data_IF_527184368892
#
_entry.id   IF_527184368892
#
_cell.length_a   1.000
_cell.length_b   1.000
_cell.length_c   1.000
_cell.angle_alpha   90.00
_cell.angle_beta   90.00
_cell.angle_gamma   90.00
#
_symmetry.space_group_name_H-M   'P 1'
#
loop_
_entity.id
_entity.type
_entity.pdbx_description
1 polymer ?
#
# COMPACT_ATOMS: atom_id res chain seq x y z
N UNK A 1 41.65 17.68 -43.81
CA UNK A 1 40.61 17.36 -44.95
C UNK A 1 40.27 16.48 -44.09
N UNK A 2 38.72 16.63 -43.18
CA UNK A 2 37.53 16.74 -43.52
C UNK A 2 36.74 15.74 -43.88
N UNK A 3 35.44 15.81 -43.65
CA UNK A 3 34.70 15.72 -42.52
C UNK A 3 33.71 15.14 -42.41
N UNK A 4 32.63 15.21 -41.60
CA UNK A 4 31.58 14.44 -40.86
C UNK A 4 30.29 13.64 -42.52
N UNK A 5 29.83 13.15 -41.85
CA UNK A 5 28.70 12.92 -42.55
C UNK A 5 27.53 11.61 -42.43
N UNK A 6 26.43 12.51 -41.10
CA UNK A 6 25.49 11.63 -40.61
C UNK A 6 24.59 11.45 -41.83
N UNK A 7 23.77 9.92 -42.18
CA UNK A 7 22.57 9.88 -42.87
C UNK A 7 22.13 8.39 -42.16
N UNK A 8 20.55 9.33 -41.70
CA UNK A 8 19.41 8.54 -41.61
C UNK A 8 19.11 7.71 -42.89
N UNK A 9 18.69 6.36 -42.76
CA UNK A 9 17.63 5.56 -43.62
C UNK A 9 16.69 5.09 -42.55
N UNK A 10 15.33 5.76 -42.50
CA UNK A 10 14.38 4.71 -41.79
C UNK A 10 14.09 4.04 -43.25
N UNK A 11 13.69 2.35 -42.75
CA UNK A 11 12.27 1.56 -43.59
C UNK A 11 11.99 0.92 -42.49
N UNK A 12 10.44 0.90 -42.74
CA UNK A 12 9.63 0.03 -42.36
C UNK A 12 9.91 -1.45 -42.40
N UNK A 13 9.37 -1.96 -41.22
CA UNK A 13 8.64 -3.59 -41.59
C UNK A 13 7.55 -3.80 -40.37
N UNK A 14 6.37 -3.75 -40.39
CA UNK A 14 5.36 -3.79 -39.89
C UNK A 14 5.26 -5.57 -39.41
N UNK A 15 5.38 -5.19 -38.26
CA UNK A 15 4.67 -6.79 -37.57
C UNK A 15 3.33 -6.25 -37.01
N UNK A 16 2.55 -6.35 -37.36
CA UNK A 16 0.66 -6.42 -37.26
C UNK A 16 1.11 -7.59 -36.55
N UNK A 17 0.48 -7.58 -35.07
CA UNK A 17 0.43 -8.82 -34.14
C UNK A 17 -1.05 -8.42 -33.99
N UNK A 18 -2.29 -8.70 -34.02
CA UNK A 18 -3.76 -8.19 -33.24
C UNK A 18 -3.83 -8.20 -31.05
N UNK A 19 -3.44 -7.58 -31.20
CA UNK A 19 -3.03 -7.07 -29.65
C UNK A 19 -4.81 -6.99 -29.20
N UNK A 20 -5.32 -8.36 -28.86
CA UNK A 20 -6.61 -8.72 -28.12
C UNK A 20 -6.76 -8.24 -26.72
N UNK A 21 -7.75 -7.04 -27.00
CA UNK A 21 -8.29 -6.39 -25.63
C UNK A 21 -7.78 -6.13 -24.44
N UNK A 22 -7.05 -5.37 -24.53
CA UNK A 22 -6.59 -4.84 -22.92
C UNK A 22 -7.33 -4.21 -22.00
N UNK A 23 -7.92 -5.05 -20.67
CA UNK A 23 -8.66 -4.05 -20.00
C UNK A 23 -7.59 -3.29 -19.36
N UNK A 24 -7.44 -1.82 -19.04
CA UNK A 24 -6.47 -1.25 -18.30
C UNK A 24 -7.09 -1.35 -16.61
N UNK A 25 -5.81 -1.67 -16.12
CA UNK A 25 -5.37 -1.78 -14.16
C UNK A 25 -5.22 -0.82 -14.06
N UNK A 26 -4.60 -0.63 -12.66
CA UNK A 26 -3.97 0.50 -11.87
C UNK A 26 -3.21 -0.15 -10.59
N UNK A 27 -2.37 0.39 -10.47
CA UNK A 27 -0.60 0.42 -9.85
C UNK A 27 -0.35 0.89 -8.64
N UNK A 28 -0.13 0.75 -6.84
CA UNK A 28 0.11 0.84 -6.10
C UNK A 28 1.15 1.81 -5.40
N UNK A 29 1.00 2.92 -4.83
CA UNK A 29 2.05 3.61 -3.84
C UNK A 29 1.80 3.62 -2.42
N UNK A 30 2.13 3.85 -1.65
CA UNK A 30 1.84 3.70 0.34
C UNK A 30 2.54 4.45 0.82
N UNK A 31 1.52 5.14 1.67
CA UNK A 31 2.42 5.94 2.82
C UNK A 31 1.56 5.43 4.08
N UNK A 32 2.08 5.47 5.36
CA UNK A 32 2.24 4.93 6.86
C UNK A 32 0.88 4.63 7.70
N UNK A 33 -0.33 3.27 7.93
CA UNK A 33 -1.28 3.21 8.67
C UNK A 33 -1.12 2.11 9.50
N UNK A 34 -2.11 1.76 10.27
CA UNK A 34 -2.50 0.25 10.23
C UNK A 34 -3.51 -0.36 9.33
N UNK A 35 -2.74 -1.25 8.56
CA UNK A 35 -3.61 -1.30 7.16
C UNK A 35 -3.84 -3.36 7.33
N UNK A 36 -4.50 -3.46 6.99
CA UNK A 36 -4.78 -5.31 6.62
C UNK A 36 -5.28 -4.78 4.91
N UNK A 37 -4.59 -5.95 4.31
CA UNK A 37 -4.51 -6.03 3.05
C UNK A 37 -5.10 -7.27 2.59
N UNK A 38 -6.14 -7.95 1.94
CA UNK A 38 -6.78 -9.36 1.39
C UNK A 38 -6.55 -9.41 -0.33
N UNK A 39 -5.94 -10.42 -0.44
CA UNK A 39 -5.71 -10.78 -1.71
C UNK A 39 -6.21 -11.89 -2.22
N UNK A 40 -6.63 -12.09 -3.32
CA UNK A 40 -8.03 -12.89 -4.10
C UNK A 40 -7.16 -13.04 -6.00
N UNK A 41 -7.73 -14.32 -5.99
CA UNK A 41 -7.39 -14.58 -7.53
C UNK A 41 -8.57 -15.27 -8.33
N UNK A 42 -8.40 -15.11 -10.15
CA UNK A 42 -9.38 -15.70 -10.10
C UNK A 42 -8.81 -15.44 -12.41
N UNK A 43 -9.88 -16.82 -12.91
CA UNK A 43 -9.18 -17.09 -14.57
C UNK A 43 -10.61 -16.01 -15.34
N UNK A 44 -9.98 -15.25 -16.22
CA UNK A 44 -10.97 -14.52 -17.07
C UNK A 44 -11.37 -15.56 -18.39
N UNK A 45 -12.62 -15.56 -19.26
CA UNK A 45 -13.02 -15.40 -20.37
C UNK A 45 -13.41 -14.86 -21.25
N UNK A 46 -12.53 -14.53 -22.17
CA UNK A 46 -12.81 -13.75 -23.63
C UNK A 46 -13.85 -12.84 -24.31
N UNK A 47 -14.14 -11.62 -24.46
CA UNK A 47 -14.77 -10.68 -24.75
C UNK A 47 -14.11 -10.10 -26.16
N UNK A 48 -14.57 -9.86 -26.96
CA UNK A 48 -13.97 -8.92 -28.10
C UNK A 48 -14.76 -7.57 -28.28
N UNK A 49 -14.45 -6.28 -28.41
CA UNK A 49 -15.16 -5.02 -28.43
C UNK A 49 -14.65 -4.52 -30.03
N UNK A 50 -15.20 -3.90 -30.76
CA UNK A 50 -15.09 -2.82 -31.85
C UNK A 50 -15.15 -1.38 -31.18
N UNK A 51 -14.20 -0.40 -31.49
CA UNK A 51 -13.25 0.75 -31.00
C UNK A 51 -14.46 1.91 -31.81
N UNK A 52 -15.39 2.91 -30.93
CA UNK A 52 -15.71 3.87 -31.57
C UNK A 52 -14.84 5.40 -31.35
N UNK A 53 -15.08 6.30 -32.14
CA UNK A 53 -14.63 7.41 -32.71
C UNK A 53 -14.51 8.70 -31.23
N UNK A 54 -15.37 8.27 -29.86
CA UNK A 54 -14.95 8.96 -28.42
C UNK A 54 -14.05 8.15 -27.84
N UNK A 55 -13.27 7.07 -28.09
CA UNK A 55 -12.39 6.32 -27.28
C UNK A 55 -11.86 6.88 -26.25
N UNK A 56 -10.89 7.97 -26.56
CA UNK A 56 -10.13 8.54 -25.50
C UNK A 56 -10.61 9.30 -23.92
N UNK A 57 -12.00 9.79 -24.30
CA UNK A 57 -12.54 10.10 -23.57
C UNK A 57 -13.07 9.20 -22.27
N UNK A 58 -13.90 7.85 -23.19
CA UNK A 58 -14.81 7.27 -22.19
C UNK A 58 -13.33 6.14 -21.39
N UNK A 59 -12.59 6.18 -22.34
CA UNK A 59 -11.29 5.17 -21.51
C UNK A 59 -11.07 5.97 -20.65
N UNK A 60 -10.77 7.58 -20.42
CA UNK A 60 -10.18 8.48 -19.22
C UNK A 60 -11.60 8.12 -18.41
N UNK A 61 -12.67 8.41 -18.64
CA UNK A 61 -13.44 7.95 -17.40
C UNK A 61 -13.90 6.70 -16.80
N UNK A 62 -13.46 5.51 -18.00
CA UNK A 62 -12.73 4.28 -16.95
C UNK A 62 -11.76 3.98 -16.40
N UNK A 63 -11.00 4.38 -16.44
CA UNK A 63 -9.78 4.91 -15.26
C UNK A 63 -9.96 5.33 -14.71
N UNK A 64 -10.94 6.09 -13.79
CA UNK A 64 -10.88 6.90 -12.85
C UNK A 64 -11.21 5.78 -11.43
N UNK A 65 -10.42 6.54 -10.45
CA UNK A 65 -10.15 6.01 -8.98
C UNK A 65 -12.02 6.11 -8.63
N UNK A 66 -12.98 5.54 -8.39
CA UNK A 66 -14.30 5.80 -7.94
C UNK A 66 -14.53 5.51 -6.30
N UNK A 67 -15.34 6.42 -6.14
CA UNK A 67 -15.47 6.84 -4.32
C UNK A 67 -17.10 6.38 -4.14
N UNK A 68 -17.34 5.70 -3.58
CA UNK A 68 -18.71 4.98 -2.79
C UNK A 68 -19.19 5.42 -1.26
N UNK A 69 -19.75 6.18 -1.35
CA UNK A 69 -19.97 6.22 0.03
C UNK A 69 -21.15 4.98 0.84
N UNK A 70 -21.93 4.48 -0.34
CA UNK A 70 -22.65 3.88 -0.03
C UNK A 70 -22.41 2.28 0.10
N UNK A 71 -22.90 1.37 1.08
CA UNK A 71 -22.77 0.17 0.50
C UNK A 71 -23.35 -0.83 -0.33
N UNK A 72 -21.96 -1.28 -1.35
CA UNK A 72 -22.34 -1.90 -2.13
C UNK A 72 -23.05 -3.47 -1.67
N UNK A 73 -23.59 -4.19 -2.61
CA UNK A 73 -24.11 -5.59 -2.49
C UNK A 73 -23.00 -6.17 -3.36
N UNK A 74 -22.39 -7.25 -2.99
CA UNK A 74 -21.57 -8.53 -4.11
C UNK A 74 -21.70 -7.81 -5.48
N UNK A 75 -22.72 -8.14 -6.25
CA UNK A 75 -23.48 -8.08 -7.84
C UNK A 75 -23.24 -6.65 -7.77
N UNK A 76 -23.17 -5.96 -7.28
CA UNK A 76 -22.73 -4.13 -7.38
C UNK A 76 -21.19 -4.46 -7.73
N UNK A 77 -20.38 -4.73 -6.93
CA UNK A 77 -18.46 -5.04 -6.75
C UNK A 77 -18.53 -5.48 -7.98
N UNK A 78 -19.19 -6.68 -8.15
CA UNK A 78 -18.76 -7.68 -9.43
C UNK A 78 -18.66 -6.98 -10.60
N UNK A 79 -20.51 -6.08 -10.90
CA UNK A 79 -20.61 -5.36 -11.88
C UNK A 79 -19.72 -4.28 -12.39
N UNK A 80 -19.97 -3.35 -11.13
CA UNK A 80 -19.70 -2.03 -11.40
C UNK A 80 -17.62 -1.67 -11.44
N UNK A 81 -16.80 -2.67 -10.34
CA UNK A 81 -15.87 -2.53 -10.02
C UNK A 81 -15.01 -3.60 -10.72
N UNK A 82 -15.05 -4.55 -9.93
CA UNK A 82 -14.73 -5.52 -11.00
C UNK A 82 -14.15 -5.79 -12.06
N UNK A 83 -15.49 -6.23 -12.64
CA UNK A 83 -15.58 -6.72 -14.04
C UNK A 83 -15.12 -5.64 -15.18
N UNK A 84 -14.91 -4.04 -14.53
CA UNK A 84 -14.49 -3.20 -15.56
C UNK A 84 -13.07 -2.75 -14.76
N UNK A 85 -12.19 -3.73 -14.13
CA UNK A 85 -11.01 -3.55 -13.50
C UNK A 85 -10.82 -2.45 -12.97
N UNK A 86 -11.32 -1.79 -12.53
CA UNK A 86 -11.04 -0.38 -12.19
C UNK A 86 -10.60 -0.01 -10.71
N UNK A 87 -10.02 1.19 -10.12
CA UNK A 87 -9.54 0.51 -8.58
C UNK A 87 -11.02 1.49 -7.87
N UNK A 88 -11.47 1.50 -6.75
CA UNK A 88 -12.45 2.18 -6.03
C UNK A 88 -12.54 1.97 -4.11
N UNK A 89 -12.58 3.37 -4.09
CA UNK A 89 -12.55 3.74 -2.39
C UNK A 89 -13.68 3.15 -2.26
N UNK A 90 -14.42 2.17 -0.93
CA UNK A 90 -15.73 1.86 -0.49
C UNK A 90 -15.27 2.62 1.14
N UNK A 91 -15.90 3.48 1.03
CA UNK A 91 -15.70 4.66 2.20
C UNK A 91 -16.70 3.46 3.38
N UNK A 92 -16.15 3.71 4.54
CA UNK A 92 -16.55 2.89 6.13
C UNK A 92 -16.75 1.43 6.03
N UNK A 93 -16.13 0.81 4.84
CA UNK A 93 -16.73 -0.64 4.35
C UNK A 93 -16.13 -1.57 5.67
N UNK A 94 -15.21 -1.53 6.30
CA UNK A 94 -15.13 -2.18 7.62
C UNK A 94 -15.10 -1.63 9.13
N UNK A 95 -16.05 -0.24 9.03
CA UNK A 95 -16.21 0.25 10.47
C UNK A 95 -17.02 -0.79 10.84
N UNK A 96 -17.35 -2.28 11.04
CA UNK A 96 -18.10 -2.70 11.50
C UNK A 96 -17.01 -3.92 12.33
N UNK A 97 -15.83 -3.93 11.52
CA UNK A 97 -15.44 -4.58 12.20
C UNK A 97 -14.65 -4.39 13.95
N UNK A 98 -14.10 -5.66 14.27
CA UNK A 98 -14.05 -5.29 15.85
C UNK A 98 -12.65 -4.67 15.85
N UNK A 99 -11.59 -5.13 14.68
CA UNK A 99 -10.30 -4.55 14.97
C UNK A 99 -10.41 -2.83 14.59
N UNK A 100 -11.23 -2.36 13.92
CA UNK A 100 -11.85 -0.97 13.62
C UNK A 100 -11.79 -0.48 15.27
N UNK A 101 -12.62 -1.05 16.29
CA UNK A 101 -12.67 -0.57 17.03
C UNK A 101 -11.42 -0.92 18.32
N UNK A 102 -11.20 -2.07 18.54
CA UNK A 102 -9.94 -2.43 19.32
C UNK A 102 -8.52 -2.49 19.43
N UNK A 103 -8.30 -2.01 17.86
CA UNK A 103 -6.59 -1.98 17.33
C UNK A 103 -6.39 -0.64 17.25
N UNK A 104 -7.32 0.48 17.56
CA UNK A 104 -7.16 2.00 17.52
C UNK A 104 -6.32 2.32 18.61
N UNK A 105 -5.08 3.13 18.42
CA UNK A 105 -3.92 3.75 19.18
C UNK A 105 -5.25 4.72 20.47
N UNK A 106 -6.05 4.83 19.81
CA UNK A 106 -6.41 6.32 20.94
C UNK A 106 -7.32 5.62 21.61
N UNK A 107 -7.86 4.38 21.24
CA UNK A 107 -8.65 3.72 22.66
C UNK A 107 -8.27 2.45 23.17
N UNK A 108 -7.09 2.45 23.32
CA UNK A 108 -5.72 1.56 24.03
C UNK A 108 -5.42 0.65 23.05
N UNK A 109 -5.95 0.73 21.94
CA UNK A 109 -5.69 -0.75 20.67
C UNK A 109 -4.56 -1.19 20.96
N UNK A 110 -3.24 -0.42 21.27
CA UNK A 110 -1.82 -0.61 21.45
C UNK A 110 -1.70 -1.62 22.17
N UNK A 111 -2.27 -1.46 23.73
CA UNK A 111 -2.25 -2.35 24.72
C UNK A 111 -2.67 -3.70 24.71
N UNK A 112 -4.29 -3.72 23.50
CA UNK A 112 -4.91 -4.89 23.15
C UNK A 112 -4.05 -5.66 22.43
N UNK A 113 -3.26 -5.05 21.29
CA UNK A 113 -2.23 -5.89 20.28
C UNK A 113 -1.72 -6.29 20.95
N UNK A 114 -0.58 -5.88 21.75
CA UNK A 114 0.33 -6.20 22.74
C UNK A 114 -0.26 -7.84 23.30
N UNK A 115 -1.11 -7.90 24.24
CA UNK A 115 -1.86 -8.32 25.00
C UNK A 115 -2.12 -9.77 23.98
N UNK A 116 -2.63 -9.43 22.59
CA UNK A 116 -2.95 -10.72 22.02
C UNK A 116 -1.81 -11.45 21.12
N UNK A 117 -0.61 -10.67 20.72
CA UNK A 117 0.45 -10.93 20.09
C UNK A 117 1.47 -10.72 20.66
N UNK A 118 1.74 -9.88 21.39
CA UNK A 118 3.16 -9.29 21.74
C UNK A 118 4.44 -10.40 21.76
N UNK A 119 3.93 -11.54 22.24
CA UNK A 119 4.67 -12.88 21.97
C UNK A 119 5.38 -12.87 20.94
N UNK A 120 4.69 -12.67 19.75
CA UNK A 120 4.90 -13.26 18.54
C UNK A 120 6.09 -12.19 18.05
N UNK A 121 7.08 -13.37 17.16
CA UNK A 121 8.08 -12.74 16.62
C UNK A 121 7.71 -12.44 15.44
N UNK A 122 8.00 -11.05 14.86
CA UNK A 122 7.73 -10.99 13.49
C UNK A 122 8.60 -10.29 12.85
N UNK A 123 8.57 -10.32 11.23
CA UNK A 123 10.12 -9.61 10.51
C UNK A 123 9.68 -7.80 10.18
N UNK A 124 10.16 -7.35 11.00
CA UNK A 124 9.99 -5.56 10.64
C UNK A 124 11.23 -5.48 9.74
N UNK A 125 10.83 -4.52 8.75
CA UNK A 125 12.10 -3.83 8.10
C UNK A 125 12.50 -2.46 8.50
N UNK A 126 13.87 -2.83 8.23
CA UNK A 126 14.58 -1.34 8.66
C UNK A 126 15.29 -0.90 7.34
N UNK A 127 15.80 0.68 7.40
CA UNK A 127 16.06 1.16 5.97
C UNK A 127 16.75 2.04 6.54
N UNK A 128 17.98 2.29 5.81
CA UNK A 128 18.63 3.32 6.18
C UNK A 128 18.27 4.54 4.96
N UNK A 129 17.04 4.47 4.02
CA UNK A 129 16.62 5.15 3.62
C UNK A 129 15.05 5.45 4.35
N UNK A 130 14.71 5.10 5.23
CA UNK A 130 13.91 5.47 5.95
C UNK A 130 13.61 7.20 6.21
N UNK A 131 12.30 7.71 5.85
CA UNK A 131 10.58 6.98 5.64
C UNK A 131 10.68 5.87 4.29
N UNK A 132 11.16 5.89 3.61
CA UNK A 132 11.14 5.29 2.51
C UNK A 132 11.57 3.59 2.81
N UNK A 133 10.65 2.83 2.12
CA UNK A 133 10.90 1.61 2.36
C UNK A 133 10.97 0.80 0.52
N UNK A 134 12.39 0.45 0.34
CA UNK A 134 11.49 0.36 -1.19
C UNK A 134 11.65 -1.80 -1.09
N UNK A 135 11.04 -2.00 -1.64
CA UNK A 135 10.77 -3.44 -1.56
C UNK A 135 12.08 -4.09 -2.57
N UNK A 136 12.90 -3.92 -2.83
CA UNK A 136 14.51 -4.34 -3.05
C UNK A 136 14.90 -4.46 -1.76
N UNK A 137 15.70 -6.04 -2.03
CA UNK A 137 16.46 -6.81 -0.50
C UNK A 137 17.52 -5.77 -0.50
N UNK A 138 18.30 -4.98 -1.38
CA UNK A 138 19.55 -4.22 -0.95
C UNK A 138 19.04 -2.86 -0.40
N UNK A 139 17.83 -2.19 -0.12
CA UNK A 139 17.51 -1.30 0.09
C UNK A 139 16.77 -1.46 2.24
N UNK A 140 16.90 -2.53 2.24
CA UNK A 140 16.45 -3.41 3.43
C UNK A 140 16.40 -4.07 4.31
N UNK A 141 16.77 -4.15 5.39
CA UNK A 141 16.79 -5.37 6.11
C UNK A 141 15.59 -5.93 6.66
N UNK A 142 15.11 -7.26 6.38
CA UNK A 142 14.13 -7.74 7.75
C UNK A 142 14.73 -8.01 8.68
N UNK A 143 14.39 -7.72 10.11
CA UNK A 143 14.63 -8.29 11.27
C UNK A 143 13.74 -8.96 12.13
N UNK A 144 13.82 -10.13 12.64
CA UNK A 144 12.85 -10.60 13.58
C UNK A 144 12.76 -10.06 14.70
N UNK A 145 11.94 -9.30 15.08
CA UNK A 145 11.43 -8.62 16.58
C UNK A 145 10.01 -9.31 16.83
N UNK A 146 10.43 -8.96 18.59
CA UNK A 146 9.20 -9.45 19.15
C UNK A 146 7.75 -8.08 18.78
N UNK A 147 6.55 -8.93 18.61
CA UNK A 147 5.49 -7.84 18.29
C UNK A 147 5.35 -7.20 19.53
N UNK A 148 5.78 -7.33 20.66
CA UNK A 148 5.68 -6.40 21.78
C UNK A 148 6.79 -4.67 21.70
N UNK A 149 7.90 -5.28 20.90
CA UNK A 149 8.78 -4.36 20.82
C UNK A 149 8.57 -3.03 20.15
N UNK A 150 7.84 -3.27 19.04
CA UNK A 150 7.17 -2.89 17.78
C UNK A 150 6.01 -2.07 18.80
N UNK A 151 5.34 -2.80 19.57
CA UNK A 151 4.39 -1.57 20.03
C UNK A 151 4.68 -0.40 21.16
N UNK A 152 6.11 -1.19 21.39
CA UNK A 152 6.87 -0.26 22.69
C UNK A 152 7.44 0.63 22.02
N UNK A 153 7.61 0.87 20.86
CA UNK A 153 7.90 1.92 19.57
C UNK A 153 7.30 2.82 19.72
N UNK A 154 5.94 2.24 18.89
CA UNK A 154 4.82 3.24 18.94
C UNK A 154 4.36 3.84 19.78
N UNK A 155 4.62 3.39 21.16
CA UNK A 155 3.67 3.97 21.82
C UNK A 155 4.97 5.09 22.09
N UNK A 156 6.20 4.70 22.92
CA UNK A 156 7.52 5.84 23.08
C UNK A 156 7.16 6.83 21.78
N UNK A 157 6.67 6.71 20.67
CA UNK A 157 6.68 7.77 19.38
C UNK A 157 5.83 8.70 19.59
N UNK A 158 4.37 8.10 20.32
CA UNK A 158 2.62 8.72 20.10
C UNK A 158 3.28 9.77 21.50
N UNK A 159 3.88 8.94 22.79
CA UNK A 159 4.63 10.12 23.70
C UNK A 159 5.46 11.05 23.25
N UNK A 160 6.20 10.73 22.71
CA UNK A 160 7.05 12.14 21.94
C UNK A 160 6.37 13.19 21.22
N UNK A 161 5.82 12.69 20.60
CA UNK A 161 4.53 13.84 19.88
C UNK A 161 3.95 14.48 20.51
N UNK A 162 3.24 13.90 21.56
CA UNK A 162 2.22 14.87 22.92
C UNK A 162 3.47 15.59 23.45
N UNK A 163 4.14 15.59 23.54
CA UNK A 163 5.58 16.67 24.49
C UNK A 163 5.91 17.48 23.73
N UNK A 164 6.25 17.31 22.33
CA UNK A 164 6.19 18.18 21.20
C UNK A 164 5.42 19.23 21.38
N UNK A 165 3.80 18.65 21.09
CA UNK A 165 2.79 19.66 20.53
C UNK A 165 1.75 20.72 21.70
N UNK A 166 2.51 19.44 23.11
CA UNK A 166 2.42 20.57 24.31
C UNK A 166 3.61 21.57 24.70
N UNK A 167 4.55 21.64 24.06
CA UNK A 167 5.79 22.84 23.59
C UNK A 167 5.18 23.88 23.11
N UNK A 168 4.56 23.87 21.64
CA UNK A 168 4.53 24.38 21.11
C UNK A 168 3.73 25.27 21.27
N UNK A 169 2.52 24.82 22.36
CA UNK A 169 1.22 25.60 22.56
C UNK A 169 1.35 26.16 24.22
N UNK A 170 2.34 25.59 24.57
CA UNK A 170 2.92 26.16 25.89
C UNK A 170 3.47 27.33 26.67
N UNK A 171 3.96 28.06 25.11
CA UNK A 171 4.19 29.68 25.20
C UNK A 171 3.50 30.21 26.32
N UNK A 172 2.14 30.10 27.02
CA UNK A 172 2.35 30.79 27.90
C UNK A 172 1.61 30.11 29.41
N UNK A 173 2.80 29.93 30.31
CA UNK A 173 2.47 29.92 31.47
C UNK A 173 2.55 28.71 32.43
N UNK A 174 3.42 29.22 33.15
CA UNK A 174 3.46 28.06 34.41
C UNK A 174 3.67 26.79 34.76
N UNK A 175 4.88 26.28 35.66
CA UNK A 175 5.47 24.68 35.95
C UNK A 175 4.00 24.45 36.49
N UNK A 176 3.74 23.12 36.21
CA UNK A 176 3.35 21.72 37.12
C UNK A 176 4.02 20.75 36.93
N UNK A 177 4.40 20.03 38.46
CA UNK A 177 5.50 18.83 38.77
C UNK A 177 4.02 17.57 38.32
N UNK A 178 4.09 16.86 36.97
CA UNK A 178 3.58 15.55 37.07
C UNK A 178 4.34 13.80 37.52
N UNK A 179 4.27 13.30 37.72
CA UNK A 179 4.54 11.64 38.49
C UNK A 179 5.33 10.92 37.25
N UNK A 180 6.67 10.59 37.29
CA UNK A 180 7.17 9.70 36.73
C UNK A 180 6.69 7.94 36.87
N UNK A 181 5.90 7.88 36.09
CA UNK A 181 5.93 6.48 36.03
C UNK A 181 6.78 6.21 34.74
N UNK A 182 7.87 5.88 35.12
CA UNK A 182 8.68 5.69 34.31
C UNK A 182 9.12 4.07 33.65
N UNK A 183 7.91 4.14 33.09
CA UNK A 183 8.01 2.57 31.77
C UNK A 183 9.66 2.71 31.26
N UNK A 184 10.28 1.72 31.49
CA UNK A 184 11.75 1.57 30.94
C UNK A 184 12.08 1.43 29.40
N UNK A 185 11.86 2.84 28.85
CA UNK A 185 12.14 3.18 27.28
C UNK A 185 13.71 3.03 27.36
N UNK A 186 14.44 2.49 27.99
CA UNK A 186 16.18 2.69 28.00
C UNK A 186 16.65 1.82 27.36
N UNK A 187 15.98 0.40 27.28
CA UNK A 187 16.56 -0.82 26.65
C UNK A 187 16.49 -1.03 24.83
N UNK A 188 15.22 0.51 24.77
CA UNK A 188 15.32 0.74 23.01
C UNK A 188 16.11 1.15 22.27
N UNK A 189 17.56 1.89 22.77
CA UNK A 189 18.34 2.34 22.61
C UNK A 189 19.20 1.52 20.74
N UNK A 190 19.45 0.50 20.79
CA UNK A 190 20.30 -0.40 19.99
C UNK A 190 18.85 -0.42 18.95
N UNK A 191 17.69 0.30 18.67
CA UNK A 191 16.43 -0.13 18.10
C UNK A 191 16.44 0.73 17.22
N UNK A 192 16.73 0.82 15.69
CA UNK A 192 16.32 2.02 14.81
C UNK A 192 14.95 3.01 14.93
N UNK A 193 15.18 4.22 14.81
CA UNK A 193 13.94 4.97 15.28
C UNK A 193 12.55 4.34 14.30
N UNK A 194 12.80 4.02 13.28
CA UNK A 194 11.99 3.85 12.53
C UNK A 194 11.85 2.80 11.80
N UNK A 195 10.54 2.10 11.60
CA UNK A 195 10.29 0.55 11.75
C UNK A 195 9.00 0.71 11.15
N UNK A 196 9.16 -0.92 9.73
CA UNK A 196 7.93 -0.67 8.88
C UNK A 196 7.49 -2.47 9.37
N UNK A 197 6.71 -3.08 9.77
CA UNK A 197 5.76 -3.73 9.41
C UNK A 197 4.84 -4.47 8.21
N UNK A 198 5.44 -5.08 7.44
CA UNK A 198 4.98 -5.20 6.44
C UNK A 198 4.61 -6.46 5.81
N UNK A 199 3.57 -7.25 5.39
CA UNK A 199 3.38 -8.25 4.74
C UNK A 199 3.64 -9.45 6.06
N UNK A 200 3.05 -8.58 7.19
CA UNK A 200 3.00 -9.43 8.67
C UNK A 200 1.90 -10.55 8.35
N UNK A 201 1.75 -11.85 8.06
CA UNK A 201 0.61 -12.93 7.69
C UNK A 201 -0.27 -13.01 9.30
N UNK A 202 -1.68 -12.52 8.61
CA UNK A 202 -2.30 -13.22 9.93
C UNK A 202 -3.07 -13.90 9.46
N UNK A 203 -3.45 -14.43 8.22
CA UNK A 203 -3.89 -15.69 7.52
C UNK A 203 -3.54 -15.66 6.24
N UNK A 204 -2.77 -16.83 5.86
CA UNK A 204 -2.22 -17.44 4.61
C UNK A 204 -3.69 -19.02 4.15
N UNK A 205 -3.49 -19.00 2.53
CA UNK A 205 -4.33 -20.14 2.87
C UNK A 205 -3.31 -21.17 1.77
N UNK A 206 -2.30 -20.64 1.24
CA UNK A 206 -0.95 -21.52 0.72
C UNK A 206 0.04 -21.63 2.28
N UNK A 207 0.11 -23.13 2.08
CA UNK A 207 0.44 -23.81 3.23
C UNK A 207 2.20 -23.91 3.87
N UNK A 208 3.07 -23.19 2.74
CA UNK A 208 3.86 -23.05 3.09
C UNK A 208 4.33 -21.75 3.67
N UNK A 209 3.74 -20.78 3.59
CA UNK A 209 3.91 -19.97 4.96
C UNK A 209 3.30 -19.87 6.18
N UNK A 210 4.26 -19.39 7.01
CA UNK A 210 4.41 -19.06 8.46
C UNK A 210 3.43 -18.43 8.76
N UNK A 211 2.34 -18.58 9.42
CA UNK A 211 1.26 -17.26 9.80
C UNK A 211 1.32 -17.03 11.12
N UNK A 212 1.93 -15.50 11.40
CA UNK A 212 2.34 -15.24 12.78
C UNK A 212 1.51 -14.55 13.79
N UNK A 213 0.34 -14.10 13.03
CA UNK A 213 -0.75 -13.07 13.94
C UNK A 213 -2.10 -13.53 13.74
N UNK A 214 -1.89 -15.08 13.44
CA UNK A 214 -3.44 -15.77 13.22
C UNK A 214 -4.34 -15.58 14.50
N UNK A 215 -4.61 -15.01 15.43
CA UNK A 215 -5.34 -14.82 16.73
C UNK A 215 -5.69 -13.69 16.41
N UNK A 216 -5.39 -12.72 15.70
CA UNK A 216 -6.01 -11.75 15.02
C UNK A 216 -7.16 -11.32 13.97
N UNK A 217 -7.19 -13.03 13.50
CA UNK A 217 -8.44 -13.23 12.89
C UNK A 217 -10.11 -13.18 13.47
N UNK A 218 -9.99 -13.10 14.23
CA UNK A 218 -11.38 -13.09 15.09
C UNK A 218 -11.21 -11.57 15.44
N UNK A 219 -10.78 -11.03 14.68
CA UNK A 219 -11.36 -8.99 14.77
C UNK A 219 -11.45 -8.95 13.69
N UNK A 220 -11.25 -9.48 12.86
CA UNK A 220 -11.32 -9.52 11.26
C UNK A 220 -12.22 -9.71 10.28
N UNK A 221 -13.53 -9.43 9.86
CA UNK A 221 -14.55 -9.83 9.14
C UNK A 221 -14.09 -9.79 7.45
N UNK A 222 -14.63 -11.03 6.34
CA UNK A 222 -14.76 -10.82 5.14
C UNK A 222 -15.76 -9.72 4.77
N UNK A 223 -15.18 -8.78 3.57
CA UNK A 223 -16.42 -7.36 3.63
C UNK A 223 -16.88 -8.24 2.82
N UNK A 224 -18.93 -7.58 3.17
CA UNK A 224 -19.93 -8.47 2.40
C UNK A 224 -19.72 -8.53 0.90
N UNK A 225 -19.05 -7.18 0.73
CA UNK A 225 -19.44 -6.73 -1.29
C UNK A 225 -18.00 -7.92 -2.10
N UNK A 226 -17.34 -8.64 -1.07
CA UNK A 226 -16.48 -10.04 -1.59
C UNK A 226 -17.32 -11.42 -1.88
N UNK A 227 -18.70 -11.26 -1.04
CA UNK A 227 -20.00 -12.66 -1.28
C UNK A 227 -19.04 -13.43 -0.92
N UNK A 228 -18.88 -14.55 -1.46
CA UNK A 228 -18.66 -15.98 -1.39
C UNK A 228 -17.13 -16.48 -2.20
N UNK A 229 -16.22 -15.21 -2.40
CA UNK A 229 -15.02 -15.22 -2.59
C UNK A 229 -14.11 -15.48 -1.61
N UNK A 230 -13.03 -16.73 -2.04
CA UNK A 230 -11.88 -17.07 -1.12
C UNK A 230 -10.88 -15.74 -1.27
N UNK A 231 -10.70 -16.14 0.03
CA UNK A 231 -9.37 -15.08 0.08
C UNK A 231 -8.18 -15.85 0.55
N UNK A 232 -6.73 -15.67 -0.50
CA UNK A 232 -5.72 -16.05 -0.24
C UNK A 232 -4.83 -16.09 0.74
N UNK A 233 -4.70 -14.55 0.88
CA UNK A 233 -4.20 -14.45 2.65
C UNK A 233 -4.45 -13.12 2.94
N UNK A 234 -4.49 -12.92 4.37
CA UNK A 234 -4.45 -11.57 5.01
C UNK A 234 -3.33 -11.05 5.74
N UNK A 235 -2.64 -9.74 5.48
CA UNK A 235 -1.68 -9.10 5.89
C UNK A 235 -1.78 -8.02 6.87
N UNK A 236 -0.70 -8.29 7.75
CA UNK A 236 -0.59 -6.86 9.08
C UNK A 236 0.36 -5.61 7.78
N UNK A 237 0.25 -4.25 7.90
CA UNK A 237 1.28 -3.67 7.79
C UNK A 237 0.92 -2.41 8.53
N UNK A 238 1.96 -2.06 9.06
CA UNK A 238 1.96 -1.43 10.43
C UNK A 238 3.28 -0.63 10.58
N UNK A 239 3.28 0.87 10.92
CA UNK A 239 4.62 1.91 10.70
C UNK A 239 4.44 2.46 12.64
N UNK A 240 5.31 2.96 13.30
CA UNK A 240 5.77 3.22 14.04
C UNK A 240 5.72 5.17 14.21
N UNK A 241 6.03 5.18 12.84
CA UNK A 241 6.32 6.33 12.26
C UNK A 241 5.79 6.98 10.31
N UNK A 242 5.18 8.23 10.64
CA UNK A 242 5.23 8.19 9.00
C UNK A 242 6.17 7.49 7.90
N UNK A 243 6.06 6.64 7.42
CA UNK A 243 6.06 5.67 6.31
C UNK A 243 5.97 5.89 4.60
N UNK A 244 6.77 5.11 3.83
CA UNK A 244 6.45 5.21 2.67
C UNK A 244 6.67 4.00 1.61
N UNK A 245 5.97 3.11 1.00
CA UNK A 245 6.16 1.88 0.16
C UNK A 245 6.81 2.66 -1.25
N UNK A 246 7.84 1.95 -2.00
CA UNK A 246 8.82 1.84 -3.18
C UNK A 246 6.89 1.96 -4.15
N UNK A 247 6.58 2.32 -5.16
CA UNK A 247 5.60 1.74 -6.34
C UNK A 247 5.71 0.40 -6.92
N UNK A 248 4.80 -0.38 -6.85
CA UNK A 248 4.69 -1.49 -7.36
C UNK A 248 3.36 -1.85 -7.91
N UNK A 249 3.94 -3.39 -8.56
CA UNK A 249 2.15 -4.06 -9.04
C UNK A 249 2.06 -5.77 -7.48
N UNK A 250 1.13 -5.82 -7.66
CA UNK A 250 0.60 -7.44 -7.34
C UNK A 250 0.15 -8.06 -7.84
N UNK A 251 0.34 -9.44 -8.13
CA UNK A 251 -0.27 -10.49 -8.79
C UNK A 251 -1.58 -10.66 -8.26
N UNK A 252 -2.18 -10.15 -7.98
CA UNK A 252 -3.46 -10.54 -6.63
C UNK A 252 -4.18 -9.38 -6.95
N UNK A 253 -5.49 -9.67 -6.79
CA UNK A 253 -6.55 -8.43 -6.44
C UNK A 253 -5.96 -7.84 -5.46
N UNK A 254 -6.25 -6.99 -4.71
CA UNK A 254 -6.15 -5.98 -3.04
C UNK A 254 -7.67 -5.79 -2.79
N UNK A 255 -7.97 -5.76 -1.63
CA UNK A 255 -8.65 -4.90 -0.40
C UNK A 255 -7.66 -4.21 0.29
N UNK A 256 -7.45 -3.16 0.21
CA UNK A 256 -6.62 -2.40 1.36
C UNK A 256 -7.14 -1.82 2.58
N UNK A 257 -7.55 -2.36 3.47
CA UNK A 257 -8.31 -1.69 4.38
C UNK A 257 -7.66 -0.64 5.44
N UNK A 258 -7.85 0.16 5.24
CA UNK A 258 -7.46 1.02 6.48
C UNK A 258 -8.33 1.28 7.78
N UNK A 259 -7.33 0.65 9.10
CA UNK A 259 -7.94 0.07 10.19
C UNK A 259 -7.83 1.04 11.40
N UNK A 260 -6.25 2.23 11.21
CA UNK A 260 -6.48 3.16 11.95
C UNK A 260 -5.47 4.20 11.56
N UNK A 261 -6.09 5.35 11.18
CA UNK A 261 -4.51 6.47 11.08
C UNK A 261 -5.56 6.51 9.48
N UNK A 262 -4.52 7.35 8.58
CA UNK A 262 -4.45 7.94 7.33
C UNK A 262 -3.46 7.28 6.42
N UNK A 263 -4.13 7.03 4.95
CA UNK A 263 -3.05 6.72 4.24
C UNK A 263 -3.56 7.35 2.84
N UNK A 264 -1.99 8.07 2.41
CA UNK A 264 -2.01 8.72 0.77
C UNK A 264 -2.00 7.39 -0.10
N UNK A 265 -2.78 6.80 -1.34
CA UNK A 265 -2.27 6.11 -2.05
C UNK A 265 -2.29 6.70 -3.80
N UNK A 266 -1.09 6.73 -4.52
CA UNK A 266 -1.37 7.11 -5.75
C UNK A 266 -1.32 6.16 -6.56
N UNK A 267 -2.31 5.86 -7.64
CA UNK A 267 -2.30 4.91 -8.65
C UNK A 267 -1.89 5.02 -10.39
N UNK A 268 -1.73 3.98 -10.80
CA UNK A 268 -1.00 4.42 -12.39
C UNK A 268 -1.79 3.26 -12.98
N UNK A 269 -2.54 3.50 -14.42
CA UNK A 269 -2.16 2.23 -15.32
C UNK A 269 -1.54 1.36 -15.77
N UNK A 270 -1.58 0.18 -15.86
CA UNK A 270 0.03 -0.43 -16.24
C UNK A 270 0.08 -0.01 -17.57
N UNK A 271 -0.72 0.68 -18.79
CA UNK A 271 -0.37 1.29 -19.87
C UNK A 271 0.26 2.68 -19.64
N UNK A 272 0.61 3.38 -18.37
CA UNK A 272 2.04 4.00 -17.48
C UNK A 272 2.67 3.02 -17.33
N UNK A 273 3.47 2.13 -16.77
CA UNK A 273 4.22 1.13 -16.81
C UNK A 273 5.34 1.68 -17.44
N UNK A 274 5.70 2.27 -19.05
CA UNK A 274 7.20 3.03 -19.34
C UNK A 274 7.54 3.96 -18.62
N UNK A 275 6.11 5.03 -17.90
CA UNK A 275 6.99 6.47 -17.36
C UNK A 275 7.42 6.31 -15.87
N UNK A 276 7.28 5.01 -15.13
CA UNK A 276 7.42 4.33 -14.10
C UNK A 276 8.54 3.24 -14.08
N UNK A 277 9.00 3.53 -15.33
CA UNK A 277 10.59 1.86 -15.65
C UNK A 277 10.68 1.12 -14.50
N UNK A 278 9.53 -0.35 -14.66
CA UNK A 278 9.78 -1.36 -14.05
C UNK A 278 11.22 -1.93 -13.79
N UNK A 279 11.50 -2.21 -12.40
CA UNK A 279 12.90 -2.81 -11.93
C UNK A 279 12.66 -4.51 -13.76
N UNK A 280 14.30 -4.17 -13.71
CA UNK A 280 14.54 -5.64 -14.52
C UNK A 280 13.81 -6.94 -14.35
N UNK A 281 12.76 -8.12 -15.48
CA UNK A 281 12.05 -8.68 -14.99
C UNK A 281 12.58 -10.40 -14.15
N UNK A 282 14.37 -10.06 -14.38
CA UNK A 282 14.93 -11.62 -13.57
C UNK A 282 15.29 -11.10 -12.17
N UNK A 283 15.12 -9.35 -12.30
CA UNK A 283 15.61 -8.86 -10.78
C UNK A 283 14.58 -9.92 -9.30
N UNK A 284 14.71 -9.44 -8.17
CA UNK A 284 14.58 -10.24 -7.16
C UNK A 284 13.00 -8.54 -6.95
N UNK A 285 13.15 -7.32 -7.48
CA UNK A 285 12.26 -6.33 -7.21
C UNK A 285 11.27 -6.00 -8.70
N UNK A 286 11.06 -7.33 -9.66
CA UNK A 286 11.33 -7.00 -10.62
C UNK A 286 9.47 -6.48 -11.05
N UNK A 287 8.55 -6.38 -9.92
CA UNK A 287 7.24 -5.55 -10.36
C UNK A 287 7.51 -4.24 -9.13
N UNK A 288 8.76 -3.61 -9.41
CA UNK A 288 8.60 -2.45 -8.35
C UNK A 288 9.36 -1.43 -9.92
N UNK A 289 9.28 0.11 -9.33
CA UNK A 289 9.52 0.83 -10.06
C UNK A 289 10.79 1.24 -9.84
N UNK A 290 11.64 1.64 -10.59
CA UNK A 290 13.04 2.34 -10.10
C UNK A 290 13.30 3.65 -10.03
N UNK A 291 12.30 4.34 -10.64
CA UNK A 291 12.10 5.67 -10.15
C UNK A 291 11.53 5.98 -8.85
N UNK A 292 12.45 6.89 -8.03
CA UNK A 292 11.92 7.19 -6.77
C UNK A 292 11.06 9.15 -7.67
N UNK A 293 9.80 8.51 -7.26
CA UNK A 293 9.17 9.30 -7.71
C UNK A 293 8.50 10.81 -6.97
N UNK A 294 9.30 10.73 -5.88
CA UNK A 294 9.33 12.08 -5.19
C UNK A 294 10.71 13.14 -5.83
N UNK A 295 11.61 12.32 -5.94
CA UNK A 295 12.86 12.92 -6.51
C UNK A 295 13.04 12.38 -7.91
N UNK A 296 12.73 12.12 -9.23
CA UNK A 296 13.38 11.59 -10.14
C UNK A 296 14.25 11.98 -10.88
N UNK A 297 15.59 11.54 -10.77
CA UNK A 297 16.34 11.59 -11.83
C UNK A 297 16.10 11.63 -13.17
N UNK A 298 15.47 12.91 -13.60
CA UNK A 298 15.01 12.78 -14.52
C UNK A 298 16.23 12.78 -15.79
N UNK A 299 17.57 12.84 -14.96
CA UNK A 299 18.73 12.39 -16.42
C UNK A 299 18.49 11.12 -17.08
N UNK A 300 18.44 10.20 -16.02
CA UNK A 300 18.08 9.01 -16.09
C UNK A 300 16.98 8.32 -16.59
N UNK A 301 15.82 8.80 -15.91
CA UNK A 301 14.35 8.16 -16.28
C UNK A 301 13.72 9.76 -16.93
N UNK A 302 13.74 10.46 -18.43
CA UNK A 302 13.41 11.40 -18.71
C UNK A 302 11.34 11.17 -18.87
N UNK A 303 11.42 9.72 -18.83
CA UNK A 303 9.90 9.30 -19.16
C UNK A 303 9.13 9.70 -17.79
N UNK A 304 10.06 9.52 -16.96
CA UNK A 304 8.98 10.06 -15.82
C UNK A 304 8.94 11.48 -15.39
N UNK A 305 9.18 12.52 -16.17
CA UNK A 305 8.06 14.17 -16.12
C UNK A 305 6.54 13.54 -16.46
N UNK A 306 6.21 12.79 -17.26
CA UNK A 306 4.91 12.28 -17.82
C UNK A 306 4.11 11.51 -16.41
N UNK A 307 5.33 10.94 -15.44
CA UNK A 307 4.52 9.77 -14.44
C UNK A 307 3.55 10.50 -13.99
N UNK A 308 3.16 11.34 -13.80
CA UNK A 308 2.07 11.73 -13.15
C UNK A 308 0.52 12.52 -14.02
N UNK A 309 0.80 12.55 -15.02
CA UNK A 309 -0.29 12.89 -16.21
C UNK A 309 -1.27 11.80 -16.24
N UNK A 310 -0.89 10.33 -15.81
CA UNK A 310 -1.66 8.87 -15.33
C UNK A 310 -2.04 8.91 -13.75
N UNK A 311 -1.15 9.39 -12.96
CA UNK A 311 -1.43 9.12 -11.57
C UNK A 311 -1.95 9.84 -11.03
N UNK A 312 -3.05 8.78 -10.22
CA UNK A 312 -4.59 9.19 -9.38
C UNK A 312 -3.89 9.22 -7.98
N UNK A 313 -4.36 10.32 -7.50
CA UNK A 313 -3.91 10.01 -6.04
C UNK A 313 -5.19 10.32 -5.30
N UNK A 314 -5.38 9.39 -4.50
CA UNK A 314 -6.23 9.37 -3.28
C UNK A 314 -5.93 9.28 -1.71
N UNK A 315 -6.95 9.50 -0.66
CA UNK A 315 -6.81 9.78 0.57
C UNK A 315 -7.73 8.51 1.01
N UNK A 316 -7.13 7.70 1.78
CA UNK A 316 -8.30 6.58 2.78
C UNK A 316 -8.00 6.88 4.33
N UNK A 317 -9.34 7.51 4.52
CA UNK A 317 -9.24 7.70 6.18
C UNK A 317 -9.94 6.04 6.81
N UNK A 318 -9.39 5.99 8.47
CA UNK A 318 -9.70 4.86 9.09
C UNK A 318 -11.38 4.41 8.93
N UNK A 319 -11.19 2.96 8.14
CA UNK A 319 -12.88 2.45 8.19
C UNK A 319 -12.69 2.29 6.64
N UNK A 320 -12.05 2.86 5.88
CA UNK A 320 -11.90 3.13 4.54
C UNK A 320 -11.23 1.68 4.10
N UNK A 321 -11.67 1.07 3.18
CA UNK A 321 -11.30 -0.06 2.23
C UNK A 321 -11.16 0.54 0.60
N UNK A 322 -9.67 0.33 0.08
CA UNK A 322 -9.41 0.23 -1.54
C UNK A 322 -9.32 -0.76 -2.15
N UNK A 323 -9.66 -0.85 -3.16
CA UNK A 323 -10.05 -2.25 -4.04
C UNK A 323 -8.69 -1.39 -5.12
N UNK A 324 -8.03 -2.81 -5.05
CA UNK A 324 -7.09 -2.33 -6.55
C UNK A 324 -6.76 -3.95 -7.04
N UNK A 325 -6.91 -3.16 -8.48
CA UNK A 325 -6.73 -4.70 -9.09
C UNK A 325 -5.72 -5.60 -9.28
N UNK A 326 -5.18 -6.09 -9.41
CA UNK A 326 -4.27 -6.94 -9.91
C UNK A 326 -3.51 -6.42 -11.48
N UNK A 327 -2.21 -5.99 -11.35
CA UNK A 327 -1.01 -5.78 -11.88
C UNK A 327 -0.69 -4.67 -12.30
#
# INVERSE_FOLDING_TARGET
>A
MGGSKCSQVITSSQMNLPICGCREIMRMYVAGTVITKLQFSFSSSNLKFKIPSNFKQAMEECIKIRRYEEFLTDKDFESLIEAKNVPAVLCGCIKNWRAFSLWNPRNDGLNYLQERVGSCVVEAMVSSSAPVFYGDLGSHQRVPLPFSTFIDLCKKRMHMQTEQQQHLDGDHCVASQTDHTQHDFSSLEDVPDQIYLAQVSIMNNDRQEKVQLGTLMEDIQTPPILGAKELSSINLWMNNAQSRSSTHYDPHQNLLCIVSGRKQVVLWPPSASPSLYPMPIYGEASNHSSVALENPDYSIYPRAECSMEFGQKVVLEAGDALFIPEG
#
